data_IF_700525798851
#
_entry.id   IF_700525798851
#
_cell.length_a   1.000
_cell.length_b   1.000
_cell.length_c   1.000
_cell.angle_alpha   90.00
_cell.angle_beta   90.00
_cell.angle_gamma   90.00
#
_symmetry.space_group_name_H-M   'P 1'
#
loop_
_entity.id
_entity.type
_entity.pdbx_description
1 polymer ?
#
# COMPACT_ATOMS: atom_id res chain seq x y z
N UNK A 1 -9.67 14.20 8.06
CA UNK A 1 -9.68 14.36 9.26
C UNK A 1 -9.72 15.62 9.54
N UNK A 2 -9.25 17.02 8.87
CA UNK A 2 -9.63 18.47 9.47
C UNK A 2 -10.97 18.40 10.16
N UNK A 3 -12.00 17.95 9.51
CA UNK A 3 -13.28 17.82 9.99
C UNK A 3 -13.82 17.18 10.90
N UNK A 4 -12.97 16.46 11.35
CA UNK A 4 -13.20 15.38 11.69
C UNK A 4 -12.42 15.69 13.23
N UNK A 5 -11.38 16.75 13.14
CA UNK A 5 -10.92 16.91 14.22
C UNK A 5 -11.65 18.27 14.90
N UNK A 6 -12.19 18.66 14.15
CA UNK A 6 -13.41 20.27 14.23
C UNK A 6 -14.37 19.47 15.22
N UNK A 7 -15.40 18.50 14.70
CA UNK A 7 -16.42 17.76 15.40
C UNK A 7 -15.98 17.09 16.73
N UNK A 8 -15.18 16.38 16.71
CA UNK A 8 -14.27 15.95 18.04
C UNK A 8 -13.75 17.08 18.86
N UNK A 9 -13.41 18.50 18.62
CA UNK A 9 -13.37 19.63 19.37
C UNK A 9 -14.77 19.89 20.10
N UNK A 10 -15.42 19.95 19.34
CA UNK A 10 -16.94 20.15 19.40
C UNK A 10 -17.85 19.05 20.40
N UNK A 11 -17.08 18.04 20.79
CA UNK A 11 -17.06 17.15 21.45
C UNK A 11 -16.52 16.92 22.48
N UNK A 12 -15.81 17.98 23.44
CA UNK A 12 -14.86 17.86 24.35
C UNK A 12 -14.07 16.41 24.24
N UNK A 13 -13.02 16.35 22.70
CA UNK A 13 -12.01 15.43 22.98
C UNK A 13 -11.05 15.91 23.39
N UNK A 14 -10.04 14.95 24.32
CA UNK A 14 -9.00 14.76 25.18
C UNK A 14 -7.95 15.91 24.31
N UNK A 15 -7.78 17.15 24.71
CA UNK A 15 -6.76 18.54 24.60
C UNK A 15 -5.21 17.49 24.29
N UNK A 16 -4.83 16.60 24.80
CA UNK A 16 -3.49 16.05 24.11
C UNK A 16 -3.85 15.19 23.28
N UNK A 17 -4.81 14.65 23.05
CA UNK A 17 -4.82 13.99 21.77
C UNK A 17 -4.94 14.48 20.29
N UNK A 18 -5.63 15.94 20.59
CA UNK A 18 -5.75 16.88 19.96
C UNK A 18 -4.50 17.34 19.38
N UNK A 19 -3.71 17.82 20.28
CA UNK A 19 -1.88 18.14 20.27
C UNK A 19 -1.92 17.88 19.75
N UNK A 20 -1.59 15.90 19.59
CA UNK A 20 -0.72 14.94 19.22
C UNK A 20 -1.34 15.22 17.70
N UNK A 21 -2.17 14.86 17.12
CA UNK A 21 -2.61 14.55 15.76
C UNK A 21 -2.99 15.99 15.00
N UNK A 22 -2.87 17.28 15.68
CA UNK A 22 -2.16 18.66 14.91
C UNK A 22 -0.86 18.59 14.28
N UNK A 23 0.15 18.17 15.59
CA UNK A 23 1.57 18.15 15.47
C UNK A 23 1.36 17.06 14.85
N UNK A 24 1.14 15.86 14.45
CA UNK A 24 1.56 14.72 13.14
C UNK A 24 0.76 15.19 12.08
N UNK A 25 0.24 16.19 11.83
CA UNK A 25 -1.01 16.49 10.47
C UNK A 25 0.32 17.85 10.22
N UNK A 26 1.19 18.28 11.23
CA UNK A 26 1.67 19.63 10.49
C UNK A 26 3.21 18.87 10.35
N UNK A 27 3.20 17.71 10.63
CA UNK A 27 4.99 17.13 10.21
C UNK A 27 4.68 15.84 8.86
N UNK A 28 3.28 15.65 8.53
CA UNK A 28 3.34 14.59 7.40
C UNK A 28 3.57 15.28 6.47
N UNK A 29 3.36 16.61 5.48
CA UNK A 29 4.31 17.13 4.55
C UNK A 29 5.84 16.45 4.38
N UNK A 30 6.66 16.85 5.66
CA UNK A 30 7.89 16.53 5.40
C UNK A 30 8.09 14.34 5.39
N UNK A 31 7.24 14.05 6.31
CA UNK A 31 7.09 12.78 5.46
C UNK A 31 6.54 12.45 4.37
N UNK A 32 6.24 12.88 3.81
CA UNK A 32 5.40 12.45 2.67
C UNK A 32 6.93 12.51 1.84
N UNK A 33 7.56 14.03 1.95
CA UNK A 33 8.88 14.05 1.18
C UNK A 33 9.85 13.03 0.89
N UNK A 34 10.12 12.81 2.64
CA UNK A 34 10.93 11.41 3.04
C UNK A 34 10.08 10.14 2.18
N UNK A 35 8.87 10.02 1.89
CA UNK A 35 8.55 9.19 0.81
C UNK A 35 8.60 8.96 -0.75
N UNK A 36 8.69 10.23 -1.00
CA UNK A 36 9.00 10.52 -2.38
C UNK A 36 10.24 9.85 -2.91
N UNK A 37 11.38 10.04 -1.79
CA UNK A 37 12.90 9.95 -1.45
C UNK A 37 12.98 8.60 -1.99
N UNK A 38 11.97 7.67 -1.59
CA UNK A 38 12.31 6.07 -1.88
C UNK A 38 11.63 5.51 -3.25
N UNK A 39 11.49 6.41 -4.26
CA UNK A 39 11.05 6.43 -5.72
C UNK A 39 12.47 5.25 -6.25
N UNK A 40 13.42 5.59 -6.19
CA UNK A 40 14.40 5.07 -6.99
C UNK A 40 14.26 3.24 -6.45
N UNK A 41 14.20 3.06 -5.21
CA UNK A 41 13.97 1.48 -4.79
C UNK A 41 12.48 1.33 -5.03
N UNK A 42 11.46 2.19 -5.38
CA UNK A 42 9.94 2.03 -6.12
C UNK A 42 9.92 0.93 -7.39
N UNK A 43 11.23 1.85 -8.12
CA UNK A 43 11.54 1.37 -9.20
C UNK A 43 11.99 0.29 -9.67
N UNK A 44 13.14 0.00 -9.12
CA UNK A 44 13.44 -1.35 -8.95
C UNK A 44 12.50 -2.56 -8.93
N UNK A 45 11.26 -2.08 -8.13
CA UNK A 45 10.07 -3.44 -7.65
C UNK A 45 8.84 -3.04 -9.11
N UNK A 46 9.03 -1.75 -9.73
CA UNK A 46 8.20 -1.29 -10.83
C UNK A 46 8.46 -2.71 -11.65
N UNK A 47 9.44 -2.33 -12.06
CA UNK A 47 10.50 -3.51 -12.95
C UNK A 47 9.93 -4.74 -13.51
N UNK A 48 9.79 -5.35 -12.26
CA UNK A 48 9.68 -6.40 -11.67
C UNK A 48 7.95 -7.06 -11.90
N UNK A 49 7.24 -6.02 -11.78
CA UNK A 49 5.92 -6.01 -11.86
C UNK A 49 5.48 -5.32 -12.88
N UNK A 50 5.53 -4.86 -13.46
CA UNK A 50 5.89 -4.67 -14.63
C UNK A 50 5.79 -5.74 -16.43
N UNK A 51 6.52 -6.48 -15.66
CA UNK A 51 6.39 -8.21 -16.66
C UNK A 51 5.41 -8.91 -16.35
N UNK A 52 4.54 -8.64 -15.46
CA UNK A 52 3.04 -9.77 -15.26
C UNK A 52 2.00 -8.91 -15.24
N UNK A 53 1.31 -9.77 -15.58
CA UNK A 53 0.18 -9.39 -15.83
C UNK A 53 -1.17 -9.48 -14.47
N UNK A 54 -0.92 -9.77 -13.55
CA UNK A 54 -1.57 -10.38 -12.56
C UNK A 54 -0.41 -10.19 -11.13
N UNK A 55 -1.62 -9.20 -9.95
CA UNK A 55 -0.83 -8.81 -8.93
C UNK A 55 -1.96 -8.86 -7.84
N UNK A 56 -1.13 -9.31 -6.40
CA UNK A 56 -2.10 -9.33 -5.53
C UNK A 56 -1.46 -7.96 -4.07
N UNK A 57 -2.28 -7.63 -3.63
CA UNK A 57 -2.07 -6.55 -2.77
C UNK A 57 -2.92 -7.03 -1.14
N UNK A 58 -1.91 -7.16 -0.29
CA UNK A 58 -2.30 -7.66 1.26
C UNK A 58 -2.49 -6.09 2.21
N UNK A 59 -3.59 -6.23 2.96
CA UNK A 59 -3.54 -5.46 4.22
C UNK A 59 -4.08 -6.49 5.19
N UNK A 60 -3.83 -5.48 6.33
CA UNK A 60 -4.96 -6.28 7.79
C UNK A 60 -5.04 -4.69 8.35
N UNK A 61 -6.23 -5.13 8.87
CA UNK A 61 -7.29 -4.56 9.39
C UNK A 61 -7.29 -2.78 8.84
N UNK A 62 -7.09 -1.88 8.90
CA UNK A 62 -7.24 -0.48 8.31
C UNK A 62 -6.43 -0.66 6.68
N UNK A 63 -5.44 -0.99 7.17
CA UNK A 63 -4.61 -1.00 5.74
C UNK A 63 -5.11 -2.36 4.66
N UNK A 64 -6.02 -2.74 4.50
CA UNK A 64 -6.82 -3.43 3.54
C UNK A 64 -7.09 -2.92 2.54
N UNK A 65 -8.16 -1.39 3.30
CA UNK A 65 -8.39 0.01 2.30
C UNK A 65 -7.45 0.28 1.25
N UNK A 66 -6.05 0.25 2.07
CA UNK A 66 -5.19 0.81 1.10
C UNK A 66 -4.84 0.31 0.08
N UNK A 67 -4.27 -0.90 0.48
CA UNK A 67 -4.51 -2.15 -0.27
C UNK A 67 -5.45 -2.09 -1.58
N UNK A 68 -6.36 -1.98 -1.14
CA UNK A 68 -7.35 -1.92 -2.14
C UNK A 68 -6.72 -0.80 -3.25
N UNK A 69 -6.95 0.54 -2.62
CA UNK A 69 -6.31 1.48 -3.58
C UNK A 69 -5.39 1.39 -4.19
N UNK A 70 -4.11 0.80 -3.89
CA UNK A 70 -2.80 0.26 -4.37
C UNK A 70 -3.29 -0.36 -5.63
N UNK A 71 -4.24 -1.78 -5.49
CA UNK A 71 -4.41 -2.37 -6.43
C UNK A 71 -5.04 -1.49 -7.59
N UNK A 72 -6.00 -1.10 -7.40
CA UNK A 72 -7.03 0.12 -7.49
C UNK A 72 -6.28 1.00 -9.06
N UNK A 73 -5.46 1.53 -8.11
CA UNK A 73 -4.36 2.37 -9.29
C UNK A 73 -3.26 1.91 -10.56
N UNK A 74 -2.76 0.84 -9.96
CA UNK A 74 -1.89 -0.53 -10.74
C UNK A 74 -3.09 -0.77 -11.86
N UNK A 75 -4.01 -1.04 -11.48
CA UNK A 75 -5.21 -1.71 -12.56
C UNK A 75 -5.62 -0.64 -13.78
N UNK A 76 -6.38 0.71 -13.12
CA UNK A 76 -6.95 1.68 -13.89
C UNK A 76 -5.46 2.05 -14.94
N UNK A 77 -4.21 2.09 -14.48
CA UNK A 77 -2.95 3.15 -15.30
C UNK A 77 -2.59 2.19 -15.87
N UNK A 78 -2.10 0.64 -15.87
CA UNK A 78 -0.91 -0.18 -16.22
C UNK A 78 -2.08 -1.43 -16.46
N UNK A 79 -3.15 -1.47 -16.64
CA UNK A 79 -3.78 -2.85 -16.87
C UNK A 79 -3.94 -4.31 -16.48
N UNK A 80 -2.83 -4.16 -15.81
CA UNK A 80 -2.32 -5.27 -14.95
C UNK A 80 -3.68 -5.47 -14.03
N UNK A 81 -4.18 -7.35 -14.08
CA UNK A 81 -5.02 -7.27 -13.27
C UNK A 81 -4.76 -7.75 -11.73
N UNK A 82 -5.05 -6.26 -11.28
CA UNK A 82 -4.48 -6.27 -9.54
C UNK A 82 -6.09 -6.30 -8.44
N UNK A 83 -5.58 -7.48 -8.06
CA UNK A 83 -6.73 -7.60 -6.19
C UNK A 83 -5.83 -7.17 -5.31
N UNK A 84 -7.28 -6.67 -4.51
CA UNK A 84 -6.53 -6.73 -3.09
C UNK A 84 -7.45 -7.52 -2.11
N UNK A 85 -6.86 -8.19 -1.09
CA UNK A 85 -7.31 -9.37 -0.32
C UNK A 85 -7.00 -9.01 1.87
N UNK A 86 -7.80 -8.81 2.35
CA UNK A 86 -6.79 -9.11 3.47
C UNK A 86 -6.00 -10.04 4.16
N UNK A 87 -5.45 -9.93 4.63
CA UNK A 87 -4.06 -11.21 4.90
C UNK A 87 -4.46 -12.19 5.54
N UNK A 88 -5.46 -12.17 6.50
CA UNK A 88 -6.08 -12.79 7.05
C UNK A 88 -6.67 -13.94 6.53
N UNK A 89 -7.20 -13.17 5.25
CA UNK A 89 -7.88 -14.35 4.29
C UNK A 89 -7.46 -14.96 3.24
N UNK A 90 -6.48 -14.89 2.93
CA UNK A 90 -5.80 -15.79 1.99
C UNK A 90 -5.55 -17.10 2.09
N UNK A 91 -6.14 -17.75 2.55
CA UNK A 91 -6.14 -19.25 3.16
C UNK A 91 -7.99 -19.51 2.81
N UNK A 92 -8.90 -18.67 2.33
CA UNK A 92 -9.99 -19.18 1.79
C UNK A 92 -10.49 -19.12 0.26
N UNK A 93 -8.93 -18.86 -0.32
CA UNK A 93 -9.49 -19.20 -1.82
C UNK A 93 -7.83 -18.45 -2.32
N UNK A 94 -7.38 -16.94 -2.24
CA UNK A 94 -6.20 -16.81 -2.55
C UNK A 94 -5.10 -16.97 -2.43
N UNK A 95 -4.75 -17.96 -1.76
CA UNK A 95 -3.76 -18.42 -1.56
C UNK A 95 -3.39 -19.68 -2.52
N UNK A 96 -4.08 -19.90 -3.40
CA UNK A 96 -3.80 -21.05 -4.51
C UNK A 96 -3.42 -20.00 -5.62
N UNK A 97 -3.47 -19.03 -5.69
CA UNK A 97 -3.18 -18.26 -6.91
C UNK A 97 -1.75 -18.03 -6.64
N UNK A 98 -1.03 -18.13 -5.52
CA UNK A 98 0.67 -17.77 -5.07
C UNK A 98 1.14 -18.95 -6.02
N UNK A 99 2.12 -18.45 -6.87
CA UNK A 99 3.59 -18.95 -7.32
C UNK A 99 4.48 -18.28 -7.60
N UNK A 100 5.70 -18.36 -8.07
CA UNK A 100 6.75 -17.98 -8.84
C UNK A 100 6.38 -16.57 -9.23
N UNK A 101 5.42 -16.57 -10.45
CA UNK A 101 5.12 -15.74 -10.98
C UNK A 101 3.80 -14.37 -10.67
N UNK A 102 3.68 -14.60 -9.43
CA UNK A 102 2.46 -13.87 -8.77
C UNK A 102 3.21 -12.71 -7.56
N UNK A 103 3.18 -11.40 -8.50
CA UNK A 103 4.11 -10.46 -7.54
C UNK A 103 3.28 -10.00 -6.50
N UNK A 104 3.37 -10.38 -4.76
CA UNK A 104 2.19 -9.50 -4.36
C UNK A 104 3.02 -8.29 -3.52
N UNK A 105 1.96 -8.12 -3.07
CA UNK A 105 2.44 -6.41 -2.81
C UNK A 105 1.91 -6.17 -1.08
N UNK A 106 2.84 -6.49 -0.33
CA UNK A 106 2.32 -5.97 1.59
C UNK A 106 2.23 -4.92 2.08
N UNK A 107 1.24 -4.59 2.70
CA UNK A 107 1.88 -3.30 3.59
C UNK A 107 1.92 -3.86 5.02
N UNK A 108 2.91 -3.43 5.21
CA UNK A 108 3.54 -4.01 6.72
C UNK A 108 3.33 -2.66 7.83
N UNK A 109 2.53 -2.39 8.29
CA UNK A 109 2.58 -1.45 9.28
C UNK A 109 3.46 -1.77 10.43
N UNK A 110 4.12 -1.37 11.31
CA UNK A 110 4.60 -1.79 12.87
C UNK A 110 3.23 -1.06 13.79
N UNK A 111 2.31 -2.78 14.26
CA UNK A 111 1.23 -2.42 14.98
C UNK A 111 0.97 -3.86 15.92
N UNK A 112 0.14 -3.83 16.47
CA UNK A 112 -0.48 -5.32 16.72
C UNK A 112 -0.82 -6.25 15.74
N UNK A 113 -1.28 -6.05 14.58
CA UNK A 113 -1.32 -6.95 13.58
C UNK A 113 -0.04 -7.36 12.98
N UNK A 114 0.81 -6.71 13.01
CA UNK A 114 2.33 -7.26 12.67
C UNK A 114 2.77 -8.42 12.59
N UNK A 115 2.75 -9.33 13.60
CA UNK A 115 2.82 -10.59 13.62
C UNK A 115 2.21 -11.52 13.03
N UNK A 116 0.72 -11.65 12.95
CA UNK A 116 -0.12 -11.92 12.15
C UNK A 116 0.09 -11.81 10.33
N UNK A 117 -0.11 -10.79 10.50
CA UNK A 117 0.37 -10.45 9.04
C UNK A 117 2.10 -10.51 8.31
N UNK A 118 2.75 -10.97 9.60
CA UNK A 118 4.48 -11.69 8.64
C UNK A 118 4.07 -13.03 8.26
N UNK A 119 3.35 -14.08 10.00
CA UNK A 119 3.15 -15.51 9.43
C UNK A 119 2.42 -15.66 7.85
N UNK A 120 1.64 -14.57 7.36
CA UNK A 120 0.40 -14.84 6.52
C UNK A 120 1.62 -14.82 5.16
N UNK A 121 2.52 -13.49 5.13
CA UNK A 121 3.77 -13.37 4.40
C UNK A 121 4.56 -14.47 4.15
N UNK A 122 4.89 -15.57 5.02
CA UNK A 122 5.75 -16.49 5.32
C UNK A 122 5.27 -17.48 4.71
N UNK A 123 3.80 -18.05 4.78
CA UNK A 123 2.92 -18.50 3.63
C UNK A 123 3.13 -18.73 2.68
N UNK A 124 2.63 -17.20 1.78
CA UNK A 124 2.76 -16.45 0.71
C UNK A 124 4.41 -17.10 0.36
N UNK A 125 5.58 -16.64 1.01
CA UNK A 125 6.63 -16.80 0.39
C UNK A 125 7.52 -18.48 0.28
N UNK A 126 6.57 -19.24 1.40
CA UNK A 126 6.75 -20.93 1.49
C UNK A 126 6.12 -21.56 0.06
N UNK A 127 5.38 -21.08 -1.02
CA UNK A 127 4.79 -21.26 -1.91
C UNK A 127 5.18 -20.31 -3.44
N UNK A 128 6.48 -20.05 -2.94
CA UNK A 128 7.37 -18.86 -4.31
C UNK A 128 6.54 -17.58 -4.83
N UNK A 129 5.82 -17.62 -3.58
CA UNK A 129 5.29 -16.07 -3.80
C UNK A 129 6.46 -14.62 -3.99
N UNK A 130 6.28 -13.68 -4.99
CA UNK A 130 7.25 -12.95 -5.09
C UNK A 130 6.91 -11.84 -4.05
N UNK A 131 7.71 -11.61 -2.81
CA UNK A 131 6.25 -10.33 -2.20
C UNK A 131 7.77 -9.18 -2.21
N UNK A 132 7.24 -7.92 -2.07
CA UNK A 132 7.39 -6.97 -1.86
C UNK A 132 6.89 -5.88 -0.93
N UNK A 133 7.44 -5.58 0.28
CA UNK A 133 6.82 -5.88 1.52
C UNK A 133 7.14 -3.88 2.18
N UNK A 134 6.24 -2.80 2.02
CA UNK A 134 6.45 -1.77 1.94
C UNK A 134 5.39 -1.53 4.09
N UNK A 135 6.41 -0.56 4.38
CA UNK A 135 6.30 -0.70 5.73
C UNK A 135 7.30 -1.30 6.45
N UNK A 136 7.56 -1.04 8.19
CA UNK A 136 8.56 -1.06 8.77
C UNK A 136 8.37 -2.53 9.81
N UNK A 137 7.63 -3.07 10.16
CA UNK A 137 7.22 -4.43 10.50
C UNK A 137 8.27 -5.66 10.18
N UNK A 138 8.33 -5.70 9.22
CA UNK A 138 9.24 -6.67 7.82
C UNK A 138 10.80 -6.91 8.65
N UNK A 139 11.40 -5.68 8.82
CA UNK A 139 12.77 -5.22 8.85
C UNK A 139 12.87 -5.88 10.56
N UNK A 140 11.70 -5.51 11.83
CA UNK A 140 11.98 -5.63 12.66
C UNK A 140 11.47 -7.52 13.19
N UNK A 141 11.04 -8.01 12.05
CA UNK A 141 10.64 -9.36 12.84
C UNK A 141 11.08 -10.15 11.76
N UNK A 142 11.99 -9.83 10.76
CA UNK A 142 12.99 -11.08 10.50
C UNK A 142 12.45 -11.56 9.53
N UNK A 143 11.49 -11.11 8.89
CA UNK A 143 11.15 -11.37 7.49
C UNK A 143 11.90 -11.04 6.53
N UNK A 144 12.32 -12.58 5.90
CA UNK A 144 14.03 -12.42 4.67
C UNK A 144 13.12 -12.38 3.68
N UNK A 145 12.45 -10.75 3.61
CA UNK A 145 11.85 -9.88 2.24
C UNK A 145 13.61 -9.11 1.51
N UNK A 146 13.67 -9.44 0.25
CA UNK A 146 14.19 -9.31 -0.78
C UNK A 146 13.83 -7.57 -0.56
N UNK A 147 12.83 -7.42 -1.20
CA UNK A 147 12.09 -5.96 -1.70
C UNK A 147 11.56 -5.58 -0.26
N UNK A 148 11.64 -5.07 0.20
CA UNK A 148 12.06 -4.16 1.62
C UNK A 148 12.23 -2.45 1.50
N UNK A 149 10.86 -2.29 1.61
CA UNK A 149 10.47 -0.33 1.67
C UNK A 149 10.22 0.31 2.64
N UNK A 150 11.16 0.42 3.56
CA UNK A 150 10.60 1.25 5.04
C UNK A 150 10.13 2.49 5.00
N UNK A 151 8.83 3.13 5.98
CA UNK A 151 8.29 3.95 5.10
C UNK A 151 8.98 5.04 6.71
N UNK A 152 8.86 6.66 6.55
CA UNK A 152 9.19 7.13 7.71
C UNK A 152 8.18 7.54 8.63
N UNK A 153 8.69 7.24 10.14
CA UNK A 153 7.68 6.75 10.93
C UNK A 153 6.77 8.08 11.10
N UNK A 154 5.46 7.52 11.75
CA UNK A 154 4.19 8.48 11.48
C UNK A 154 3.27 8.34 12.23
N UNK A 155 2.80 9.36 13.19
CA UNK A 155 1.28 8.76 13.90
C UNK A 155 0.19 7.72 13.13
N UNK A 156 -0.17 6.47 13.81
CA UNK A 156 -0.75 5.47 13.59
C UNK A 156 -1.92 6.45 12.74
N UNK A 157 -2.29 6.85 13.39
CA UNK A 157 -3.95 7.72 12.64
C UNK A 157 -3.76 8.13 10.87
N UNK A 158 -2.16 8.52 11.08
CA UNK A 158 -1.95 9.19 9.49
C UNK A 158 -1.28 8.10 8.42
N UNK A 159 -0.49 7.12 9.35
CA UNK A 159 -0.39 5.86 8.21
C UNK A 159 -0.97 5.35 6.86
N UNK A 160 -2.28 6.02 7.20
CA UNK A 160 -3.48 4.99 5.52
C UNK A 160 -2.41 6.81 4.67
N UNK A 161 -2.64 7.71 4.82
CA UNK A 161 -2.22 8.79 3.88
C UNK A 161 -0.66 8.27 3.71
N UNK A 162 0.08 8.23 4.41
CA UNK A 162 1.98 7.76 4.05
C UNK A 162 1.85 6.84 3.51
N UNK A 163 1.10 5.59 3.71
CA UNK A 163 1.39 4.10 2.97
C UNK A 163 0.64 3.97 1.63
N UNK A 164 -0.29 5.30 1.39
CA UNK A 164 -0.80 5.74 -0.42
C UNK A 164 0.30 5.87 -1.40
N UNK A 165 1.25 6.82 -0.53
CA UNK A 165 2.46 7.35 -1.33
C UNK A 165 3.22 6.69 -2.37
N UNK A 166 3.46 5.38 -1.49
CA UNK A 166 4.69 4.68 -2.10
C UNK A 166 3.89 3.73 -3.42
N UNK A 167 2.21 3.24 -3.09
CA UNK A 167 1.34 2.95 -3.86
C UNK A 167 1.26 3.26 -5.17
N UNK A 168 0.44 4.63 -4.95
CA UNK A 168 0.63 5.64 -6.11
C UNK A 168 2.19 5.78 -7.24
N UNK A 169 3.18 6.05 -6.30
CA UNK A 169 4.52 5.83 -7.24
C UNK A 169 4.57 4.53 -7.53
N UNK A 170 4.64 3.62 -7.05
CA UNK A 170 4.63 2.24 -7.84
C UNK A 170 4.06 1.69 -9.23
N UNK A 171 2.54 2.36 -9.20
CA UNK A 171 1.17 2.14 -10.01
C UNK A 171 1.72 3.01 -11.35
N UNK A 172 2.13 4.26 -11.29
CA UNK A 172 2.79 5.22 -11.84
C UNK A 172 4.12 4.90 -12.76
N UNK A 173 5.23 4.40 -12.21
CA UNK A 173 6.38 3.92 -12.50
C UNK A 173 5.92 2.02 -13.37
N UNK A 174 5.05 1.39 -12.90
CA UNK A 174 4.68 0.39 -13.82
C UNK A 174 4.10 0.71 -14.96
N UNK A 175 2.91 1.66 -15.05
CA UNK A 175 2.24 2.09 -16.10
C UNK A 175 3.31 3.37 -17.06
N UNK A 176 4.21 3.95 -16.91
CA UNK A 176 5.56 3.89 -17.40
C UNK A 176 6.04 3.14 -18.50
N UNK A 177 6.60 2.15 -17.62
CA UNK A 177 7.03 0.52 -17.90
C UNK A 177 6.43 0.08 -19.24
N UNK A 178 5.27 0.07 -18.52
CA UNK A 178 4.44 -0.97 -19.82
C UNK A 178 3.85 0.18 -21.22
N UNK A 179 4.48 1.37 -20.75
CA UNK A 179 4.15 2.42 -22.10
C UNK A 179 2.37 2.62 -22.54
N UNK A 180 1.93 2.69 -21.48
CA UNK A 180 0.29 2.91 -21.44
C UNK A 180 0.55 4.52 -20.98
N UNK A 181 -0.64 4.90 -21.28
CA UNK A 181 -1.07 6.44 -21.07
C UNK A 181 -1.42 6.59 -20.09
N UNK A 182 -1.22 7.30 -18.71
CA UNK A 182 -1.27 7.41 -17.60
C UNK A 182 -2.55 8.64 -17.68
N UNK A 183 -2.17 9.98 -17.77
CA UNK A 183 -3.40 10.89 -18.05
C UNK A 183 -4.96 10.25 -18.67
N UNK A 184 -4.72 9.62 -19.52
CA UNK A 184 -5.76 9.34 -20.45
C UNK A 184 -5.84 7.74 -20.46
N UNK A 185 -6.10 6.97 -19.70
CA UNK A 185 -6.18 5.83 -19.60
C UNK A 185 -7.59 5.02 -20.20
N UNK A 186 -7.73 4.53 -21.45
CA UNK A 186 -8.31 3.52 -21.64
C UNK A 186 -9.54 2.72 -21.30
N UNK A 187 -11.07 3.46 -21.64
CA UNK A 187 -12.34 3.20 -20.85
C UNK A 187 -12.48 3.17 -19.97
N UNK A 188 -11.79 4.62 -18.52
CA UNK A 188 -12.07 5.56 -17.99
C UNK A 188 -12.52 7.15 -18.59
N UNK A 189 -13.40 7.84 -17.90
CA UNK A 189 -14.32 8.66 -17.92
C UNK A 189 -14.37 9.44 -16.53
N UNK A 190 -13.93 10.61 -17.28
CA UNK A 190 -14.83 11.72 -15.75
C UNK A 190 -16.44 11.66 -16.01
N UNK A 191 -16.76 11.45 -16.45
CA UNK A 191 -18.37 11.29 -16.84
C UNK A 191 -18.78 10.05 -17.74
N UNK A 192 -19.70 9.76 -17.74
CA UNK A 192 -20.41 8.64 -18.34
C UNK A 192 -21.30 9.32 -19.36
N UNK A 193 -20.97 9.30 -20.73
CA UNK A 193 -21.56 9.50 -21.24
C UNK A 193 -22.55 8.99 -22.04
N UNK A 194 -22.40 7.81 -22.26
CA UNK A 194 -23.15 6.79 -22.87
C UNK A 194 -24.81 6.06 -21.41
N UNK A 195 -25.60 5.99 -22.58
CA UNK A 195 -27.30 5.56 -21.75
C UNK A 195 -27.37 4.17 -22.49
#
# INVERSE_FOLDING_TARGET
MLLTLSLAKARNLNPRLRGRVVGALRALPEKITKSLELKPKIIKIAKEIAKKDNALFLGRGIFYPIAKEGSLKLKEISYIHAEAYPAGELKHGPLALIDKNMPVVALAPENELAEKLISNLEEVKARGGKLFVIGNAAGNMKLKAKNLINLPECDFLLTPILYTVPLQILSYEVALLRGTDIDQPRNLAKSVTVE
#
